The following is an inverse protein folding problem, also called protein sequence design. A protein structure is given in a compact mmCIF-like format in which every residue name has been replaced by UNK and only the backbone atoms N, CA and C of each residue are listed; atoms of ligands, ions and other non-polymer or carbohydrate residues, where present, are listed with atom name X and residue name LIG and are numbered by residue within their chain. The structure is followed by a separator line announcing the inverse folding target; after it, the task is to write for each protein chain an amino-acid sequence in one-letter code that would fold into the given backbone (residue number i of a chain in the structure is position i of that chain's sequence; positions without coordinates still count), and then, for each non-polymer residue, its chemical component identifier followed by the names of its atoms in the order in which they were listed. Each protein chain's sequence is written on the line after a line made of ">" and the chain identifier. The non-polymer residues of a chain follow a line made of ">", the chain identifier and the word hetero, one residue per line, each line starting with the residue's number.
data_IF_107126356504
#
_entry.id   IF_107126356504
#
_cell.length_a   1.000
_cell.length_b   1.000
_cell.length_c   1.000
_cell.angle_alpha   90.00
_cell.angle_beta   90.00
_cell.angle_gamma   90.00
#
_symmetry.space_group_name_H-M   'P 1'
#
loop_
_entity.id
_entity.type
_entity.pdbx_description
1 polymer ?
#
# COMPACT_ATOMS: atom_id res chain seq x y z
N UNK A 1 -24.54 -6.27 -2.10
CA UNK A 1 -23.71 -5.77 -2.90
C UNK A 1 -22.22 -6.67 -2.73
N UNK A 2 -21.74 -7.33 -3.12
CA UNK A 2 -20.55 -7.95 -3.13
C UNK A 2 -18.84 -6.98 -3.57
N UNK A 3 -18.57 -6.10 -2.35
CA UNK A 3 -17.20 -5.58 -2.41
C UNK A 3 -16.17 -5.75 -2.85
N UNK A 4 -15.63 -5.47 -4.08
CA UNK A 4 -14.32 -6.20 -4.52
C UNK A 4 -13.22 -5.50 -4.34
N UNK A 5 -12.09 -6.06 -3.53
CA UNK A 5 -11.15 -5.36 -3.41
C UNK A 5 -9.60 -6.10 -4.48
N UNK A 6 -9.35 -5.20 -4.94
CA UNK A 6 -8.24 -5.55 -6.29
C UNK A 6 -6.08 -4.86 -5.71
N UNK A 7 -5.42 -5.73 -5.51
CA UNK A 7 -4.14 -5.27 -5.63
C UNK A 7 -3.78 -5.56 -7.02
N UNK A 8 -2.88 -4.51 -7.51
CA UNK A 8 -2.81 -4.13 -8.58
C UNK A 8 -1.31 -3.88 -8.21
N UNK A 9 -0.67 -4.01 -9.27
CA UNK A 9 1.09 -3.66 -9.77
C UNK A 9 1.54 -2.91 -11.09
N UNK A 10 2.48 -2.48 -11.39
CA UNK A 10 2.87 -1.77 -12.35
C UNK A 10 4.50 -1.67 -12.44
N UNK A 11 5.09 -1.89 -13.42
CA UNK A 11 6.95 -1.73 -13.85
C UNK A 11 7.04 -0.46 -13.26
N UNK A 12 8.16 0.35 -12.58
CA UNK A 12 8.47 1.34 -12.37
C UNK A 12 9.53 1.64 -13.75
N UNK A 13 9.55 2.98 -14.07
CA UNK A 13 10.73 3.37 -15.22
C UNK A 13 11.98 3.02 -14.88
N UNK A 14 12.80 2.69 -15.36
CA UNK A 14 14.15 2.71 -15.62
C UNK A 14 14.10 1.25 -14.91
N UNK A 15 13.87 1.05 -13.74
CA UNK A 15 13.87 0.19 -12.96
C UNK A 15 13.25 -1.19 -12.77
N UNK A 16 11.69 -1.08 -13.42
CA UNK A 16 10.91 -2.37 -13.35
C UNK A 16 11.29 -3.21 -13.22
N UNK A 17 12.68 -4.11 -13.88
CA UNK A 17 13.40 -5.35 -13.74
C UNK A 17 13.49 -5.65 -12.41
N UNK A 18 13.60 -4.80 -11.50
CA UNK A 18 13.75 -5.56 -10.23
C UNK A 18 12.59 -4.76 -8.87
N UNK A 19 12.12 -3.92 -9.49
CA UNK A 19 11.17 -2.90 -8.72
C UNK A 19 9.70 -2.93 -9.27
N UNK A 20 8.92 -2.81 -8.45
CA UNK A 20 7.43 -2.76 -8.53
C UNK A 20 6.61 -1.39 -7.66
N UNK A 21 5.47 -1.16 -8.03
CA UNK A 21 5.06 -0.12 -7.29
C UNK A 21 3.44 -1.01 -7.05
N UNK A 22 2.91 -0.81 -6.06
CA UNK A 22 1.68 -1.52 -5.74
C UNK A 22 0.69 -0.48 -5.31
N UNK A 23 -0.50 -0.80 -5.84
CA UNK A 23 -1.59 0.21 -5.34
C UNK A 23 -2.77 -0.86 -4.71
N UNK A 24 -4.06 0.07 -4.06
CA UNK A 24 -5.09 -1.16 -3.93
C UNK A 24 -6.39 -0.38 -4.91
N UNK A 25 -6.98 -1.37 -5.44
CA UNK A 25 -8.42 -0.57 -5.61
C UNK A 25 -10.28 -0.79 -5.26
N UNK A 26 -10.63 -0.31 -4.84
CA UNK A 26 -11.89 -0.67 -4.15
C UNK A 26 -13.04 -0.55 -5.46
N UNK A 27 -13.62 -1.73 -5.65
CA UNK A 27 -14.47 -1.82 -6.94
C UNK A 27 -16.09 -1.53 -6.07
N UNK A 28 -16.69 -0.62 -6.34
CA UNK A 28 -17.40 -0.11 -5.56
C UNK A 28 -19.01 0.21 -7.17
N UNK A 29 -19.87 0.70 -6.64
CA UNK A 29 -20.20 1.71 -7.91
C UNK A 29 -19.72 2.51 -9.17
N UNK A 30 -18.56 3.43 -7.89
CA UNK A 30 -17.11 3.92 -8.60
C UNK A 30 -15.77 3.08 -7.56
N UNK A 31 -15.32 2.94 -8.68
CA UNK A 31 -13.76 2.52 -7.80
C UNK A 31 -12.67 3.55 -7.92
N UNK A 32 -12.16 3.07 -6.59
CA UNK A 32 -11.34 4.12 -5.55
C UNK A 32 -10.04 3.95 -5.76
N UNK A 33 -9.01 4.25 -6.20
CA UNK A 33 -7.60 3.64 -6.40
C UNK A 33 -7.01 4.37 -5.09
N UNK A 34 -6.38 3.70 -3.95
CA UNK A 34 -5.34 4.21 -3.35
C UNK A 34 -3.75 3.65 -3.59
N UNK A 35 -3.44 4.97 -3.36
CA UNK A 35 -1.91 4.65 -3.47
C UNK A 35 -1.47 5.39 -2.36
N UNK A 36 0.08 5.08 -2.25
CA UNK A 36 1.36 6.05 -1.69
C UNK A 36 2.14 6.69 -3.11
N UNK A 37 2.12 8.00 -3.16
CA UNK A 37 3.17 8.70 -4.14
C UNK A 37 4.65 9.36 -3.47
N UNK A 38 5.34 9.51 -4.21
CA UNK A 38 6.80 10.42 -3.79
C UNK A 38 6.52 11.37 -3.17
N UNK A 39 5.50 12.35 -3.99
CA UNK A 39 5.43 13.69 -4.38
C UNK A 39 4.05 13.52 -3.51
N UNK A 40 3.95 14.77 -2.16
CA UNK A 40 3.27 14.82 -1.55
C UNK A 40 1.59 15.41 -2.46
N UNK A 41 0.68 15.61 -1.85
CA UNK A 41 -0.94 16.83 -1.68
C UNK A 41 -0.68 16.80 -3.30
N UNK A 42 -0.92 15.96 -4.28
CA UNK A 42 -0.60 16.39 -5.94
C UNK A 42 -2.34 16.26 -5.89
N UNK A 43 -3.39 15.90 -5.28
CA UNK A 43 -5.09 16.06 -5.80
C UNK A 43 -5.96 16.12 -4.44
N UNK A 44 -6.82 17.08 -4.16
CA UNK A 44 -7.74 17.33 -3.02
C UNK A 44 -7.85 16.41 -2.27
N UNK A 45 -7.80 14.85 -2.47
CA UNK A 45 -7.91 13.68 -1.78
C UNK A 45 -6.45 13.18 -1.61
N UNK A 46 -5.54 13.91 -0.92
CA UNK A 46 -4.20 13.68 -0.45
C UNK A 46 -4.15 13.92 0.67
N UNK A 47 -3.20 12.95 1.38
CA UNK A 47 -2.81 13.14 2.83
C UNK A 47 -1.50 13.01 3.27
N UNK A 48 -0.41 14.05 3.04
CA UNK A 48 0.83 14.12 2.72
C UNK A 48 0.91 12.55 1.13
N UNK A 49 2.12 11.88 1.44
CA UNK A 49 2.30 11.28 0.10
C UNK A 49 0.57 9.92 -0.13
N UNK A 50 -0.09 9.49 0.31
CA UNK A 50 -1.36 9.06 0.47
C UNK A 50 -2.12 9.40 -0.12
N UNK A 51 -3.11 8.93 -1.24
CA UNK A 51 -4.17 9.58 -2.32
C UNK A 51 -4.81 8.50 -2.97
N UNK A 52 -6.33 9.21 -2.28
CA UNK A 52 -7.04 8.76 -3.39
C UNK A 52 -7.34 9.38 -4.98
N UNK A 53 -7.47 8.13 -5.67
CA UNK A 53 -7.66 8.87 -7.28
C UNK A 53 -6.73 9.57 -7.92
N UNK A 54 -5.58 9.37 -7.52
CA UNK A 54 -4.38 10.04 -8.26
C UNK A 54 -4.59 10.15 -9.72
N UNK A 55 -4.59 8.83 -10.10
CA UNK A 55 -4.76 8.36 -11.63
C UNK A 55 -5.94 7.20 -11.65
N UNK A 56 -6.29 7.00 -13.16
CA UNK A 56 -7.59 6.03 -13.44
C UNK A 56 -6.77 4.95 -12.38
N UNK A 57 -8.06 3.84 -12.29
CA UNK A 57 -7.43 2.65 -10.92
C UNK A 57 -6.36 1.20 -11.92
N UNK A 58 -6.75 1.55 -13.22
CA UNK A 58 -5.96 0.46 -13.97
C UNK A 58 -4.30 1.18 -14.80
N UNK A 59 -4.61 2.34 -14.77
CA UNK A 59 -3.24 2.87 -15.55
C UNK A 59 -1.98 2.33 -14.44
N UNK A 60 -0.86 2.59 -15.37
CA UNK A 60 0.28 2.31 -14.43
C UNK A 60 1.16 3.33 -14.46
N UNK A 61 2.37 3.36 -13.65
CA UNK A 61 3.23 4.03 -13.16
C UNK A 61 4.09 4.46 -14.23
N UNK A 62 4.04 5.00 -15.81
CA UNK A 62 4.72 5.51 -16.00
C UNK A 62 5.72 4.10 -17.05
N UNK A 63 5.75 3.27 -16.85
CA UNK A 63 6.30 1.93 -17.78
C UNK A 63 5.56 0.95 -18.31
N UNK A 64 4.58 0.90 -19.07
CA UNK A 64 3.11 0.00 -19.44
C UNK A 64 2.16 0.42 -18.64
N UNK A 65 1.49 -0.43 -18.51
CA UNK A 65 0.13 -1.10 -18.12
C UNK A 65 0.13 -1.69 -17.11
N UNK A 66 -0.66 -1.34 -16.22
CA UNK A 66 -0.51 -2.11 -15.04
C UNK A 66 -1.11 -3.34 -14.34
N UNK A 67 -1.25 -4.62 -14.22
CA UNK A 67 -1.49 -6.30 -13.80
C UNK A 67 -2.27 -5.81 -12.50
N UNK A 68 -3.34 -6.90 -12.70
CA UNK A 68 -4.24 -7.11 -11.27
C UNK A 68 -3.20 -8.50 -10.62
N UNK A 69 -2.58 -7.75 -9.45
CA UNK A 69 -2.29 -9.11 -8.61
C UNK A 69 -3.13 -10.41 -8.15
N UNK A 70 -4.04 -9.70 -7.25
CA UNK A 70 -4.94 -10.28 -6.60
C UNK A 70 -6.30 -9.61 -6.49
N UNK A 71 -6.99 -9.98 -6.58
CA UNK A 71 -8.58 -10.33 -6.21
C UNK A 71 -9.15 -10.52 -4.63
N UNK A 72 -9.33 -9.61 -3.37
CA UNK A 72 -10.45 -10.21 -2.76
C UNK A 72 -12.03 -10.10 -2.95
N UNK A 73 -12.31 -11.01 -2.12
CA UNK A 73 -13.82 -10.30 -1.94
C UNK A 73 -14.41 -11.11 -0.93
N UNK A 74 -15.95 -10.49 -0.64
CA UNK A 74 -16.81 -11.35 0.41
C UNK A 74 -16.14 -10.39 1.74
N UNK A 75 -15.91 -11.11 3.47
CA UNK A 75 -15.22 -10.41 4.13
C UNK A 75 -13.81 -9.99 4.04
N UNK A 76 -12.93 -10.59 3.37
CA UNK A 76 -11.60 -10.20 3.29
C UNK A 76 -11.80 -9.05 2.59
N UNK A 77 -12.63 -8.16 1.34
CA UNK A 77 -12.88 -7.27 0.97
C UNK A 77 -13.47 -6.22 1.97
N UNK A 78 -14.47 -6.70 2.80
CA UNK A 78 -14.96 -5.44 3.57
C UNK A 78 -13.71 -5.64 4.70
N UNK A 79 -13.15 -6.30 5.09
CA UNK A 79 -11.96 -5.57 5.84
C UNK A 79 -10.87 -4.92 5.65
N UNK A 80 -10.71 -4.87 4.08
CA UNK A 80 -9.61 -4.35 3.30
C UNK A 80 -9.72 -2.65 3.17
N UNK A 81 -11.30 -2.95 2.48
CA UNK A 81 -11.77 -0.98 2.59
C UNK A 81 -12.13 -1.07 3.50
N UNK A 82 -12.33 -0.97 4.66
CA UNK A 82 -12.15 -0.68 6.22
C UNK A 82 -11.38 -0.32 6.48
N UNK A 83 -10.33 -0.84 6.40
CA UNK A 83 -8.90 -0.34 7.00
C UNK A 83 -8.37 0.28 5.91
N UNK A 84 -8.36 0.73 4.46
CA UNK A 84 -7.98 1.37 3.43
C UNK A 84 -8.57 2.81 3.64
N UNK A 85 -9.91 3.10 3.64
CA UNK A 85 -10.52 4.12 3.77
C UNK A 85 -9.92 4.94 5.10
N UNK A 86 -9.58 4.28 6.44
CA UNK A 86 -8.88 4.61 7.49
C UNK A 86 -7.75 5.84 7.44
N UNK A 87 -6.75 4.68 6.67
CA UNK A 87 -5.09 5.18 6.63
C UNK A 87 -4.86 6.93 6.32
N UNK A 88 -6.05 7.28 5.90
CA UNK A 88 -5.65 9.09 6.35
C UNK A 88 -5.29 9.29 7.50
N UNK A 89 -6.10 8.77 8.33
CA UNK A 89 -5.96 8.56 9.94
C UNK A 89 -4.74 7.81 10.84
N UNK A 90 -4.85 6.76 9.89
CA UNK A 90 -4.29 5.52 10.97
C UNK A 90 -2.63 5.07 10.63
N UNK A 91 -2.61 5.75 8.92
CA UNK A 91 -1.43 5.45 8.64
C UNK A 91 -0.37 6.19 9.13
N UNK A 92 0.86 5.30 9.74
CA UNK A 92 1.87 5.62 10.43
C UNK A 92 2.96 6.73 9.80
N UNK A 93 2.78 6.54 8.46
CA UNK A 93 3.82 7.23 7.43
C UNK A 93 3.26 7.99 6.32
N UNK A 94 2.34 8.70 6.47
CA UNK A 94 1.40 9.45 5.49
C UNK A 94 2.65 10.51 5.19
N UNK A 95 3.28 11.37 5.62
CA UNK A 95 4.25 11.77 6.11
C UNK A 95 6.01 11.94 5.40
N UNK A 96 5.79 10.71 5.29
CA UNK A 96 7.25 10.10 5.40
C UNK A 96 7.18 8.91 4.55
N UNK A 97 8.53 9.55 3.10
CA UNK A 97 8.74 9.05 2.10
C UNK A 97 10.21 8.65 1.78
N UNK A 98 10.64 7.23 1.64
CA UNK A 98 12.06 7.14 1.02
C UNK A 98 11.85 5.39 0.12
N UNK A 99 12.17 5.89 -1.07
CA UNK A 99 12.83 4.83 -2.49
C UNK A 99 12.74 3.53 -1.34
N UNK A 100 13.85 3.60 -0.63
CA UNK A 100 14.64 2.15 -0.32
C UNK A 100 15.16 2.31 0.88
N UNK A 101 15.43 1.70 2.18
CA UNK A 101 14.44 0.54 2.46
C UNK A 101 12.66 0.60 2.46
N UNK A 102 12.40 1.88 2.90
CA UNK A 102 11.08 2.27 3.12
C UNK A 102 10.88 3.27 3.74
N UNK A 103 10.02 4.11 4.46
CA UNK A 103 8.35 3.81 3.82
C UNK A 103 8.23 4.32 2.49
N UNK A 104 7.08 3.31 1.49
CA UNK A 104 6.80 3.60 0.19
C UNK A 104 5.62 3.11 0.06
N UNK A 105 5.39 3.00 -1.15
CA UNK A 105 3.87 2.15 -1.84
C UNK A 105 4.57 0.83 -1.33
N UNK A 106 5.36 0.17 -1.47
CA UNK A 106 5.11 -1.29 -1.23
C UNK A 106 4.92 -1.67 0.79
N UNK A 107 5.63 -0.20 1.12
CA UNK A 107 5.57 -0.81 2.64
C UNK A 107 3.67 -0.06 3.07
N UNK A 108 2.92 0.76 2.43
CA UNK A 108 2.06 0.85 2.44
C UNK A 108 0.96 -0.30 2.46
N UNK A 109 0.96 -0.97 1.18
CA UNK A 109 0.27 -2.31 0.94
C UNK A 109 0.23 -3.63 1.91
N UNK A 110 2.02 -3.63 2.38
CA UNK A 110 2.34 -4.85 2.97
C UNK A 110 1.31 -4.53 4.43
N UNK A 111 1.85 -3.34 4.97
CA UNK A 111 0.63 -2.61 6.38
C UNK A 111 0.00 -3.11 6.51
N UNK A 112 -1.28 -2.59 5.26
CA UNK A 112 -2.61 -2.92 5.53
C UNK A 112 -2.99 -4.10 5.37
N UNK A 113 -2.48 -5.03 4.85
CA UNK A 113 -2.66 -6.19 4.60
C UNK A 113 -2.07 -6.88 6.07
N UNK A 114 -1.40 -6.57 6.68
CA UNK A 114 -0.86 -7.55 7.97
C UNK A 114 -1.99 -6.83 9.19
N UNK A 115 -2.72 -5.34 9.01
CA UNK A 115 -3.73 -4.87 10.35
C UNK A 115 -4.79 -5.47 9.23
N UNK A 116 -5.73 -5.47 8.08
CA UNK A 116 -6.35 -6.57 7.85
C UNK A 116 -6.24 -8.00 8.31
N UNK A 117 -5.24 -8.22 8.81
CA UNK A 117 -4.73 -9.95 9.18
C UNK A 117 -5.14 -10.56 7.95
N UNK A 118 -4.78 -10.74 6.86
CA UNK A 118 -4.97 -11.10 5.28
C UNK A 118 -3.37 -11.72 5.16
N UNK A 119 -3.61 -12.87 4.93
CA UNK A 119 -2.40 -14.06 5.01
C UNK A 119 -1.33 -13.53 3.38
N UNK A 120 -1.14 -12.22 2.96
CA UNK A 120 -0.41 -12.18 1.68
C UNK A 120 0.59 -11.59 2.08
N UNK A 121 1.37 -12.18 0.91
CA UNK A 121 2.98 -11.34 0.73
C UNK A 121 3.70 -11.09 -0.66
N UNK A 122 3.80 -9.83 -0.67
CA UNK A 122 4.28 -9.06 -1.63
C UNK A 122 5.38 -9.89 -2.12
N UNK A 123 5.56 -9.96 -3.14
CA UNK A 123 6.30 -10.30 -4.46
C UNK A 123 7.53 -10.16 -4.07
N UNK A 124 8.96 -10.34 -4.34
CA UNK A 124 10.45 -10.31 -4.11
C UNK A 124 10.19 -8.65 -4.33
N UNK A 125 9.80 -8.27 -5.40
CA UNK A 125 10.06 -7.05 -6.32
C UNK A 125 9.57 -5.71 -5.94
N UNK A 126 8.78 -6.12 -4.92
CA UNK A 126 8.20 -5.01 -3.71
C UNK A 126 9.02 -4.56 -2.50
N UNK A 127 9.97 -3.91 -3.39
CA UNK A 127 10.78 -3.26 -2.37
C UNK A 127 10.47 -2.44 -1.18
N UNK A 128 11.09 -2.58 -0.11
CA UNK A 128 10.53 -2.05 1.02
C UNK A 128 9.03 -2.33 1.74
N UNK A 129 8.61 -3.76 1.59
CA UNK A 129 7.17 -4.13 2.10
C UNK A 129 7.50 -4.70 3.61
N UNK A 130 8.67 -4.99 3.50
CA UNK A 130 8.97 -5.34 5.17
C UNK A 130 9.55 -4.14 5.81
N UNK A 131 9.24 -2.72 5.57
CA UNK A 131 9.81 -1.60 6.60
C UNK A 131 9.26 -2.02 7.86
N UNK A 132 7.41 -1.53 7.99
CA UNK A 132 7.14 -1.68 9.21
C UNK A 132 7.48 -2.89 10.39
N UNK A 133 7.47 -4.14 9.59
CA UNK A 133 7.60 -5.36 10.22
C UNK A 133 9.01 -4.79 11.03
N UNK A 134 9.68 -4.79 10.53
CA UNK A 134 11.76 -4.31 10.98
C UNK A 134 11.27 -3.76 11.84
N UNK A 135 10.86 -2.41 11.82
CA UNK A 135 10.28 -1.14 13.13
C UNK A 135 9.91 -2.09 14.53
N UNK A 136 8.66 -2.66 14.10
CA UNK A 136 7.82 -3.14 15.04
C UNK A 136 8.80 -4.15 15.75
N UNK A 137 9.63 -4.88 15.26
CA UNK A 137 10.95 -5.74 15.95
C UNK A 137 11.30 -5.20 17.23
N UNK A 138 12.16 -3.98 16.57
CA UNK A 138 13.22 -3.49 17.08
C UNK A 138 12.44 -2.70 18.05
N UNK A 139 11.23 -1.78 18.42
CA UNK A 139 10.52 -1.82 19.26
C UNK A 139 10.18 -2.20 20.54
N UNK A 140 9.85 -3.71 19.95
CA UNK A 140 9.36 -4.98 20.72
C UNK A 140 10.62 -5.37 21.97
N UNK A 141 11.73 -5.70 20.76
CA UNK A 141 13.04 -5.81 21.33
C UNK A 141 13.45 -5.10 22.45
N UNK A 142 13.64 -3.41 22.19
CA UNK A 142 14.04 -2.09 22.95
C UNK A 142 12.68 -2.80 24.41
N UNK A 143 11.64 -2.79 24.34
CA UNK A 143 10.81 -2.83 25.67
C UNK A 143 11.18 -3.80 26.29
N UNK A 144 11.32 -5.17 25.91
CA UNK A 144 11.73 -6.40 26.64
C UNK A 144 13.26 -6.01 27.51
N UNK A 145 14.11 -5.11 26.82
CA UNK A 145 15.43 -5.02 27.13
C UNK A 145 15.74 -4.09 28.66
N UNK A 146 14.41 -3.02 28.33
CA UNK A 146 13.87 -2.28 29.80
C UNK A 146 13.66 -2.91 30.41
N UNK A 147 13.28 -4.07 30.31
CA UNK A 147 12.23 -4.92 31.86
C UNK A 147 13.54 -5.74 32.42
N UNK A 148 14.69 -5.49 32.20
CA UNK A 148 15.98 -6.82 33.09
C UNK A 148 16.47 -5.48 33.81
#
# INVERSE_FOLDING_TARGET
>A
MSYQVELRAAKIPYIGAIAVHYWFVIHEQVSERWEIWQTKSLVSSSWGHLHKNLMNPTRGVGNGESWQEYIWQGEEADNLQTIIRKTPQIYPYNYLYRYYPGPNSNTYIQWILDKSQIRYYLGRKGLGKNYHRFFSKYEAIALLSTFQ
#
